data_IF_708699487725
#
_entry.id   IF_708699487725
#
_cell.length_a   1.000
_cell.length_b   1.000
_cell.length_c   1.000
_cell.angle_alpha   90.00
_cell.angle_beta   90.00
_cell.angle_gamma   90.00
#
_symmetry.space_group_name_H-M   'P 1'
#
loop_
_entity.id
_entity.type
_entity.pdbx_description
1 polymer ?
#
# COMPACT_ATOMS: atom_id res chain seq x y z
N UNK A 1 -10.31 -7.40 -13.41
CA UNK A 1 -9.91 -8.36 -12.63
C UNK A 1 -9.05 -9.75 -13.37
N UNK A 2 -8.48 -9.42 -14.28
CA UNK A 2 -6.91 -9.86 -14.47
C UNK A 2 -5.92 -9.36 -15.15
N UNK A 3 -4.43 -9.59 -14.75
CA UNK A 3 -3.42 -8.93 -14.95
C UNK A 3 -2.96 -9.95 -16.52
N UNK A 4 -4.07 -10.38 -17.59
CA UNK A 4 -4.03 -10.75 -18.42
C UNK A 4 -2.96 -10.18 -19.71
N UNK A 5 -2.37 -8.70 -19.57
CA UNK A 5 -1.55 -8.22 -20.58
C UNK A 5 -0.12 -8.29 -19.22
N UNK A 6 0.01 -8.33 -18.62
CA UNK A 6 1.47 -8.42 -17.69
C UNK A 6 2.08 -10.33 -18.31
N UNK A 7 3.10 -10.47 -18.17
CA UNK A 7 3.63 -11.47 -18.50
C UNK A 7 3.92 -12.35 -17.10
N UNK A 8 3.73 -13.43 -17.33
CA UNK A 8 4.00 -14.51 -15.68
C UNK A 8 5.88 -14.36 -15.80
N UNK A 9 5.56 -14.00 -14.43
CA UNK A 9 7.47 -13.91 -13.67
C UNK A 9 8.13 -12.81 -13.99
N UNK A 10 7.07 -11.40 -14.47
CA UNK A 10 8.05 -10.27 -15.04
C UNK A 10 8.10 -9.52 -14.01
N UNK A 11 7.78 -9.06 -12.80
CA UNK A 11 6.81 -8.14 -11.99
C UNK A 11 8.62 -8.31 -10.72
N UNK A 12 9.08 -7.74 -10.13
CA UNK A 12 9.93 -7.91 -9.44
C UNK A 12 9.43 -7.38 -8.01
N UNK A 13 8.22 -6.83 -7.83
CA UNK A 13 8.09 -5.76 -6.88
C UNK A 13 6.09 -5.33 -6.70
N UNK A 14 5.28 -5.44 -6.08
CA UNK A 14 4.46 -5.30 -6.00
C UNK A 14 4.17 -4.35 -4.66
N UNK A 15 3.66 -3.50 -5.58
CA UNK A 15 3.17 -2.16 -3.81
C UNK A 15 1.81 -1.45 -4.10
N UNK A 16 0.74 -1.71 -3.45
CA UNK A 16 -0.60 -1.68 -3.63
C UNK A 16 -1.23 -1.48 -2.28
N UNK A 17 -2.59 -0.50 -2.43
CA UNK A 17 -3.50 -0.68 -2.01
C UNK A 17 -4.70 -0.68 -2.31
N UNK A 18 -5.42 -2.04 -1.90
CA UNK A 18 -6.40 -2.25 -2.43
C UNK A 18 -8.02 -1.61 -2.08
N UNK A 19 -8.79 -1.98 -2.82
CA UNK A 19 -10.43 -1.29 -2.14
C UNK A 19 -10.43 -2.05 -0.48
N UNK A 20 -10.52 -1.54 0.74
CA UNK A 20 -10.79 -2.21 1.53
C UNK A 20 -12.10 -2.96 2.18
N UNK A 21 -12.12 -3.84 2.05
CA UNK A 21 -13.62 -4.75 2.38
C UNK A 21 -14.19 -4.42 3.81
N UNK A 22 -15.29 -4.19 3.72
CA UNK A 22 -16.08 -3.73 4.55
C UNK A 22 -15.98 -2.03 5.24
N UNK A 23 -15.27 -1.39 4.40
CA UNK A 23 -15.63 -0.19 4.43
C UNK A 23 -16.33 0.68 3.48
N UNK A 24 -17.86 1.05 4.01
CA UNK A 24 -18.82 1.59 2.98
C UNK A 24 -18.48 2.41 1.62
N UNK A 25 -17.50 3.35 1.51
CA UNK A 25 -17.04 3.81 0.34
C UNK A 25 -16.80 2.78 -0.58
N UNK A 26 -16.52 1.52 -0.32
CA UNK A 26 -16.12 0.42 -1.30
C UNK A 26 -17.53 -0.28 -1.82
N UNK A 27 -18.37 -0.21 -0.59
CA UNK A 27 -19.82 -1.18 -0.91
C UNK A 27 -20.39 -1.28 -2.29
N UNK A 28 -20.18 0.24 -3.20
CA UNK A 28 -20.89 -0.19 -4.50
C UNK A 28 -20.09 -0.65 -5.67
N UNK A 29 -18.60 -0.27 -5.67
CA UNK A 29 -18.15 -1.42 -6.02
C UNK A 29 -17.80 -2.67 -5.99
N UNK A 30 -17.99 -3.21 -4.43
CA UNK A 30 -18.37 -4.49 -4.90
C UNK A 30 -19.36 -5.33 -5.03
N UNK A 31 -20.31 -4.82 -4.64
CA UNK A 31 -21.82 -5.48 -5.11
C UNK A 31 -22.25 -5.22 -6.84
N UNK A 32 -21.00 -4.08 -7.51
CA UNK A 32 -21.12 -4.23 -8.77
C UNK A 32 -20.17 -5.60 -9.56
N UNK A 33 -19.22 -5.66 -8.60
CA UNK A 33 -18.50 -6.98 -9.04
C UNK A 33 -19.37 -8.39 -8.56
N UNK A 34 -19.91 -8.57 -7.46
CA UNK A 34 -20.57 -9.58 -6.81
C UNK A 34 -22.30 -8.75 -6.20
N UNK A 35 -22.90 -9.35 -7.04
CA UNK A 35 -24.70 -8.82 -6.20
C UNK A 35 -24.54 -9.53 -4.96
N UNK A 36 -24.70 -10.67 -5.02
CA UNK A 36 -24.65 -11.54 -3.66
C UNK A 36 -23.57 -10.84 -2.53
N UNK A 37 -23.08 -9.92 -1.97
CA UNK A 37 -22.70 -8.95 -1.34
C UNK A 37 -23.80 -8.21 -0.66
N UNK A 38 -24.51 -7.48 -1.89
CA UNK A 38 -25.76 -6.44 -1.21
C UNK A 38 -26.69 -7.38 -0.91
N UNK A 39 -27.09 -8.49 -1.04
CA UNK A 39 -28.11 -9.51 -0.41
C UNK A 39 -27.23 -9.95 0.96
N UNK A 40 -26.59 -9.88 1.02
CA UNK A 40 -25.76 -10.35 2.35
C UNK A 40 -25.89 -8.92 3.56
N UNK A 41 -25.53 -8.17 2.94
CA UNK A 41 -25.47 -6.98 3.58
C UNK A 41 -26.83 -6.14 4.48
N UNK A 42 -27.79 -6.70 2.99
CA UNK A 42 -29.53 -6.55 3.37
C UNK A 42 -30.07 -7.85 4.30
N UNK A 43 -29.18 -9.18 4.46
CA UNK A 43 -29.84 -9.87 5.33
C UNK A 43 -28.91 -9.86 6.47
N UNK A 44 -28.24 -8.82 7.04
CA UNK A 44 -27.66 -8.42 8.35
C UNK A 44 -26.26 -9.62 8.23
N UNK A 45 -26.08 -9.96 7.39
CA UNK A 45 -24.80 -11.28 7.48
C UNK A 45 -23.81 -10.46 6.77
N UNK A 46 -22.65 -9.57 8.00
CA UNK A 46 -21.54 -8.86 7.36
C UNK A 46 -20.54 -10.14 7.41
N UNK A 47 -20.64 -11.28 7.96
CA UNK A 47 -19.46 -11.93 7.69
C UNK A 47 -19.76 -12.65 6.24
N UNK A 48 -20.80 -13.14 5.94
CA UNK A 48 -20.36 -13.14 4.66
C UNK A 48 -20.54 -12.58 3.44
N UNK A 49 -20.53 -11.16 3.50
CA UNK A 49 -20.29 -9.85 2.73
C UNK A 49 -18.96 -9.78 3.29
N UNK A 50 -17.79 -9.74 4.35
CA UNK A 50 -16.88 -9.84 4.28
C UNK A 50 -15.88 -10.67 3.68
N UNK A 51 -16.55 -12.07 3.49
CA UNK A 51 -15.55 -12.64 2.99
C UNK A 51 -16.32 -12.97 1.58
N UNK A 52 -17.12 -12.73 0.74
CA UNK A 52 -17.48 -12.09 -0.58
C UNK A 52 -16.68 -11.12 -1.38
N UNK A 53 -16.88 -9.99 -0.31
CA UNK A 53 -15.23 -8.98 -0.68
C UNK A 53 -14.46 -9.14 -0.97
N UNK A 54 -13.80 -10.29 -0.17
CA UNK A 54 -12.77 -11.11 0.18
C UNK A 54 -12.25 -11.75 -1.23
N UNK A 55 -13.07 -12.65 -1.36
CA UNK A 55 -12.99 -13.40 -2.67
C UNK A 55 -12.81 -12.74 -4.18
N UNK A 56 -13.41 -11.48 -4.07
CA UNK A 56 -12.98 -10.58 -5.55
C UNK A 56 -11.60 -10.02 -5.48
N UNK A 57 -10.96 -9.99 -4.29
CA UNK A 57 -9.58 -9.62 -3.80
C UNK A 57 -8.75 -10.60 -4.52
N UNK A 58 -9.25 -11.94 -3.93
CA UNK A 58 -8.51 -13.14 -4.12
C UNK A 58 -8.30 -13.32 -5.48
N UNK A 59 -8.91 -13.18 -6.39
CA UNK A 59 -8.80 -13.15 -7.83
C UNK A 59 -7.60 -12.49 -8.12
N UNK A 60 -7.42 -11.46 -7.71
CA UNK A 60 -6.16 -10.51 -8.23
C UNK A 60 -4.98 -10.97 -7.41
N UNK A 61 -5.34 -11.34 -6.35
CA UNK A 61 -3.70 -12.27 -5.35
C UNK A 61 -3.75 -13.25 -5.67
N UNK A 62 -4.47 -13.95 -7.04
CA UNK A 62 -3.92 -14.94 -7.83
C UNK A 62 -3.23 -14.64 -9.05
N UNK A 63 -3.46 -13.71 -9.74
CA UNK A 63 -2.79 -13.05 -10.61
C UNK A 63 -1.31 -12.39 -10.30
N UNK A 64 -1.37 -12.06 -9.03
CA UNK A 64 -0.37 -11.40 -8.64
C UNK A 64 0.99 -12.44 -8.50
N UNK A 65 0.61 -13.46 -7.98
CA UNK A 65 1.42 -14.88 -7.25
C UNK A 65 1.97 -15.31 -8.75
N UNK A 66 0.34 -15.75 -9.87
CA UNK A 66 1.38 -15.97 -11.25
C UNK A 66 2.18 -14.80 -12.08
N UNK A 67 2.09 -13.55 -12.09
CA UNK A 67 3.15 -12.58 -12.04
C UNK A 67 4.61 -11.91 -11.66
N UNK A 68 4.16 -12.61 -10.36
CA UNK A 68 5.68 -11.59 -10.00
C UNK A 68 6.58 -13.28 -9.91
N UNK A 69 7.90 -12.35 -9.87
CA UNK A 69 9.30 -13.28 -10.08
C UNK A 69 9.24 -13.97 -8.97
N UNK A 70 10.21 -15.75 -9.03
CA UNK A 70 10.42 -16.16 -7.93
C UNK A 70 11.77 -14.89 -7.14
N UNK A 71 11.70 -14.38 -5.98
CA UNK A 71 12.22 -14.02 -5.37
C UNK A 71 11.87 -12.24 -5.06
N UNK A 72 10.81 -12.22 -6.06
CA UNK A 72 10.27 -11.05 -5.50
C UNK A 72 9.32 -10.68 -4.49
N UNK A 73 8.74 -9.27 -4.41
CA UNK A 73 8.15 -9.05 -3.21
C UNK A 73 6.55 -8.37 -3.34
N UNK A 74 5.88 -8.53 -2.25
CA UNK A 74 4.62 -8.37 -2.42
C UNK A 74 4.12 -7.37 -1.09
N UNK A 75 4.24 -5.82 -1.21
CA UNK A 75 3.91 -4.86 -0.45
C UNK A 75 2.65 -4.64 -0.27
N UNK A 76 1.73 -5.04 0.43
CA UNK A 76 0.02 -4.44 0.77
C UNK A 76 -0.55 -3.12 1.80
N UNK A 77 -0.67 -2.17 1.51
CA UNK A 77 -1.29 -1.42 2.34
C UNK A 77 -2.55 -1.67 2.71
N UNK A 78 -2.94 -2.03 3.72
CA UNK A 78 -4.44 -2.49 4.27
C UNK A 78 -4.98 -1.99 5.70
N UNK A 79 -6.00 -1.38 5.82
CA UNK A 79 -6.78 -1.02 6.93
C UNK A 79 -7.65 -1.93 7.31
N UNK A 80 -7.88 -2.18 8.74
CA UNK A 80 -8.98 -3.29 9.11
C UNK A 80 -10.60 -2.46 9.20
N UNK A 81 -11.67 -3.19 9.54
CA UNK A 81 -12.92 -2.00 9.65
C UNK A 81 -13.45 -2.49 10.21
N UNK A 82 -14.12 -1.45 11.15
CA UNK A 82 -14.93 -1.80 11.83
C UNK A 82 -16.59 -1.24 11.10
N UNK A 83 -17.59 -2.06 11.48
CA UNK A 83 -18.51 -1.52 10.77
C UNK A 83 -19.69 -2.42 11.68
N UNK A 84 -20.68 -1.52 12.04
CA UNK A 84 -22.09 -2.16 12.27
C UNK A 84 -22.84 -2.65 11.08
N UNK A 85 -23.50 -3.57 11.06
CA UNK A 85 -24.73 -4.43 10.64
C UNK A 85 -25.11 -5.07 10.94
N UNK A 86 -26.68 -4.32 10.89
CA UNK A 86 -27.85 -4.55 11.87
C UNK A 86 -27.42 -4.21 13.58
N UNK A 87 -27.29 -5.19 14.34
CA UNK A 87 -27.29 -4.86 15.65
C UNK A 87 -26.04 -5.08 15.93
N UNK A 88 -25.43 -5.51 15.47
CA UNK A 88 -23.70 -6.08 15.60
C UNK A 88 -22.83 -5.24 14.81
N UNK A 89 -22.04 -4.93 16.26
CA UNK A 89 -20.72 -3.84 15.83
C UNK A 89 -19.55 -4.95 15.98
N UNK A 90 -18.52 -5.21 14.92
CA UNK A 90 -17.54 -5.80 14.88
C UNK A 90 -16.51 -5.20 14.18
N UNK A 91 -15.04 -5.41 14.41
CA UNK A 91 -13.89 -5.31 13.49
C UNK A 91 -14.15 -6.41 12.51
N UNK A 92 -13.86 -6.43 11.28
CA UNK A 92 -13.26 -6.94 10.24
C UNK A 92 -11.75 -7.11 9.59
N UNK A 93 -11.12 -8.23 10.32
CA UNK A 93 -9.65 -7.59 9.92
C UNK A 93 -8.90 -8.66 8.65
N UNK A 94 -9.24 -7.42 7.67
CA UNK A 94 -8.76 -7.40 6.19
C UNK A 94 -7.47 -8.04 6.17
N UNK A 95 -6.01 -7.48 6.92
CA UNK A 95 -4.53 -7.83 7.22
C UNK A 95 -4.88 -9.19 7.39
N UNK A 96 -4.96 -9.89 8.33
CA UNK A 96 -5.57 -11.50 8.47
C UNK A 96 -5.77 -12.14 7.73
N UNK A 97 -6.93 -11.92 7.01
CA UNK A 97 -7.49 -12.58 5.45
C UNK A 97 -6.77 -11.97 4.49
N UNK A 98 -6.29 -11.42 4.41
CA UNK A 98 -5.48 -11.09 3.32
C UNK A 98 -3.66 -12.16 3.63
N UNK A 99 -3.28 -11.98 4.49
CA UNK A 99 -2.06 -12.71 4.59
C UNK A 99 -2.33 -14.59 4.74
N UNK A 100 -3.36 -14.88 5.33
CA UNK A 100 -3.50 -16.20 4.88
C UNK A 100 -4.01 -16.51 3.44
N UNK A 101 -4.80 -15.47 2.73
CA UNK A 101 -4.66 -16.30 1.31
C UNK A 101 -3.20 -15.82 0.80
N UNK A 102 -2.58 -15.08 1.06
CA UNK A 102 -0.84 -14.85 0.93
C UNK A 102 -0.19 -16.30 1.21
N UNK A 103 -0.33 -16.96 2.12
CA UNK A 103 0.26 -17.82 2.97
C UNK A 103 -0.19 -19.28 1.88
N UNK A 104 -1.66 -19.26 1.62
CA UNK A 104 -2.33 -20.40 0.96
C UNK A 104 -1.50 -20.43 -0.48
N UNK A 105 -0.99 -19.22 -1.21
CA UNK A 105 -0.73 -18.93 -2.94
C UNK A 105 1.33 -19.39 -2.42
N UNK A 106 1.60 -19.95 -1.17
CA UNK A 106 3.18 -20.43 -1.44
C UNK A 106 3.99 -18.75 -1.03
N UNK A 107 3.59 -17.85 -0.70
CA UNK A 107 4.30 -16.74 -0.36
C UNK A 107 4.38 -16.94 1.23
N UNK A 108 6.20 -16.16 1.43
CA UNK A 108 6.23 -16.61 2.93
C UNK A 108 5.93 -15.09 3.47
N UNK A 109 5.18 -15.07 4.55
CA UNK A 109 5.13 -13.09 5.17
C UNK A 109 6.52 -12.74 6.08
N UNK A 110 6.87 -12.27 6.11
CA UNK A 110 7.55 -11.14 6.45
C UNK A 110 7.26 -10.22 7.72
N UNK A 111 7.95 -9.29 8.73
CA UNK A 111 7.51 -7.97 9.30
C UNK A 111 6.84 -7.22 8.41
N UNK A 112 5.56 -6.94 9.37
CA UNK A 112 4.76 -6.01 9.04
C UNK A 112 5.25 -4.80 9.25
N UNK A 113 4.86 -3.15 8.81
CA UNK A 113 4.53 -2.18 9.32
C UNK A 113 3.62 -1.82 9.81
N UNK A 114 3.57 -1.31 10.83
CA UNK A 114 2.51 -0.85 11.53
C UNK A 114 2.40 0.91 10.94
N UNK A 115 1.90 1.66 10.00
CA UNK A 115 1.48 2.96 9.42
C UNK A 115 0.53 3.22 10.54
N UNK A 116 0.97 4.30 11.21
CA UNK A 116 0.12 5.26 12.15
C UNK A 116 -0.26 6.55 11.48
N UNK A 117 -1.06 6.69 11.09
CA UNK A 117 -1.43 8.06 10.30
C UNK A 117 -2.14 8.61 11.46
N UNK A 118 -1.45 10.09 11.22
CA UNK A 118 -1.68 11.69 12.08
C UNK A 118 -3.08 11.49 11.78
N UNK A 119 -4.62 11.68 12.40
CA UNK A 119 -5.65 12.13 12.14
C UNK A 119 -6.16 13.72 12.63
N UNK A 120 -6.51 14.33 12.03
CA UNK A 120 -7.21 15.57 12.76
C UNK A 120 -7.81 15.14 13.74
N UNK A 121 -8.53 14.58 14.02
CA UNK A 121 -9.82 14.11 15.09
C UNK A 121 -9.68 12.76 15.58
N UNK A 122 -8.56 13.32 16.32
CA UNK A 122 -8.25 11.87 17.53
C UNK A 122 -9.22 11.83 18.40
N UNK A 123 -10.78 12.47 18.70
CA UNK A 123 -11.75 11.94 19.75
C UNK A 123 -12.73 11.82 18.90
N UNK A 124 -13.17 10.65 18.11
CA UNK A 124 -13.83 10.00 17.92
C UNK A 124 -14.14 8.76 18.86
N UNK A 125 -15.23 9.20 19.67
CA UNK A 125 -15.42 7.90 20.44
C UNK A 125 -16.32 6.84 19.56
N UNK A 126 -16.18 6.07 19.60
CA UNK A 126 -17.27 4.43 19.15
C UNK A 126 -17.60 3.90 20.61
N UNK A 127 -19.16 3.88 20.48
CA UNK A 127 -20.00 3.07 21.63
C UNK A 127 -20.32 4.49 22.49
N UNK A 128 -20.80 3.94 23.94
CA UNK A 128 -20.41 4.56 25.28
C UNK A 128 -20.07 5.60 25.85
N UNK A 129 -18.92 5.97 24.79
CA UNK A 129 -18.01 6.83 25.06
C UNK A 129 -16.99 6.89 26.80
N UNK A 130 -17.58 7.53 27.41
CA UNK A 130 -17.16 7.32 28.85
C UNK A 130 -17.56 6.37 29.82
N UNK A 131 -18.67 5.60 29.45
CA UNK A 131 -19.18 4.91 30.55
C UNK A 131 -18.81 3.38 30.06
N UNK A 132 -18.04 2.67 31.13
CA UNK A 132 -18.25 1.51 30.79
C UNK A 132 -19.61 0.65 31.05
N UNK A 133 -19.77 -0.52 30.42
CA UNK A 133 -18.88 -1.61 29.74
C UNK A 133 -18.89 -1.17 27.72
N UNK A 134 -18.95 -0.15 27.34
CA UNK A 134 -19.26 -0.03 26.11
C UNK A 134 -18.72 0.59 25.05
N UNK A 135 -17.37 1.40 25.65
CA UNK A 135 -16.40 2.01 24.51
C UNK A 135 -15.89 1.13 23.87
N UNK A 136 -15.36 1.46 22.44
CA UNK A 136 -14.42 0.52 21.94
C UNK A 136 -13.26 1.59 21.05
N UNK A 137 -12.25 0.49 20.99
CA UNK A 137 -10.76 1.37 20.55
C UNK A 137 -11.35 1.61 18.94
N UNK A 138 -10.60 3.15 18.70
CA UNK A 138 -10.56 3.69 17.61
C UNK A 138 -9.35 2.96 16.95
N UNK A 139 -9.43 2.74 15.72
CA UNK A 139 -8.30 2.48 14.70
C UNK A 139 -7.54 3.82 14.03
N UNK A 140 -6.67 3.70 14.79
CA UNK A 140 -5.29 4.64 14.42
C UNK A 140 -4.10 4.36 13.22
N UNK A 141 -4.41 3.26 13.04
CA UNK A 141 -3.21 2.79 11.96
C UNK A 141 -3.80 1.84 11.12
N UNK A 142 -2.85 1.61 9.85
CA UNK A 142 -2.92 0.43 8.66
C UNK A 142 -1.81 -0.19 8.58
N UNK A 143 -2.00 -1.13 8.10
CA UNK A 143 -0.75 -2.67 8.41
C UNK A 143 0.06 -2.47 6.44
N UNK A 144 1.41 -2.34 6.71
CA UNK A 144 1.96 -2.95 5.25
C UNK A 144 2.41 -4.08 5.54
N UNK A 145 1.76 -5.06 4.72
CA UNK A 145 2.25 -6.35 5.13
C UNK A 145 2.75 -6.78 3.86
N UNK A 146 4.02 -7.55 4.05
CA UNK A 146 4.89 -8.03 3.60
C UNK A 146 5.38 -9.33 2.91
N UNK A 147 5.40 -9.89 1.72
CA UNK A 147 5.38 -11.24 1.38
C UNK A 147 6.56 -10.92 0.87
N UNK A 148 7.13 -12.19 0.55
CA UNK A 148 8.37 -12.59 -0.66
C UNK A 148 7.66 -14.16 -1.46
N UNK A 149 7.94 -14.32 -2.54
CA UNK A 149 7.70 -15.38 -3.09
C UNK A 149 9.32 -16.09 -3.37
N UNK A 150 9.12 -17.40 -3.00
CA UNK A 150 10.36 -18.18 -3.14
C UNK A 150 11.69 -17.62 -2.07
N UNK A 151 12.85 -18.05 -2.37
CA UNK A 151 13.92 -17.61 -1.51
C UNK A 151 14.54 -16.77 -1.57
N UNK A 152 15.49 -15.89 -1.22
CA UNK A 152 16.40 -14.95 -1.58
C UNK A 152 16.93 -14.53 -2.78
N UNK A 153 16.82 -13.21 -3.23
CA UNK A 153 17.84 -12.52 -4.29
C UNK A 153 18.58 -13.07 -4.21
N UNK A 154 19.72 -13.50 -5.28
CA UNK A 154 21.01 -13.67 -5.21
C UNK A 154 21.64 -12.40 -6.37
N UNK A 155 22.47 -11.90 -6.07
CA UNK A 155 23.50 -10.88 -7.04
C UNK A 155 24.91 -11.49 -7.73
N UNK A 156 24.47 -12.26 -8.33
CA UNK A 156 26.02 -13.60 -8.59
C UNK A 156 26.72 -12.61 -9.35
N UNK A 157 26.89 -11.90 -10.73
CA UNK A 157 27.52 -11.07 -11.62
C UNK A 157 27.86 -9.74 -11.30
N UNK A 158 28.84 -9.49 -11.50
CA UNK A 158 29.47 -7.91 -11.69
C UNK A 158 28.39 -7.03 -12.02
N UNK A 159 27.60 -7.02 -12.45
CA UNK A 159 26.90 -6.17 -13.37
C UNK A 159 25.31 -6.00 -12.28
N UNK A 160 25.20 -7.23 -11.71
CA UNK A 160 23.56 -7.36 -10.95
C UNK A 160 24.44 -6.49 -9.83
N UNK A 161 25.95 -6.67 -9.32
CA UNK A 161 26.53 -6.36 -7.65
C UNK A 161 26.52 -4.48 -8.23
N UNK A 162 27.00 -4.61 -9.41
CA UNK A 162 26.94 -2.69 -9.56
C UNK A 162 25.27 -2.06 -9.10
N UNK A 163 24.50 -2.87 -9.77
CA UNK A 163 23.01 -2.03 -9.60
C UNK A 163 22.55 -2.19 -8.25
N UNK A 164 22.89 -3.21 -7.53
CA UNK A 164 22.57 -3.35 -6.19
C UNK A 164 23.00 -2.42 -5.58
N UNK A 165 24.91 -1.59 -5.42
CA UNK A 165 25.33 -1.12 -5.13
C UNK A 165 24.76 1.06 -5.36
N UNK A 166 24.70 0.34 -6.37
CA UNK A 166 23.66 1.94 -6.93
C UNK A 166 22.39 2.21 -6.82
N UNK A 167 21.71 1.23 -5.63
CA UNK A 167 20.45 1.10 -5.44
C UNK A 167 20.53 1.47 -3.80
N UNK A 168 21.44 1.37 -3.45
CA UNK A 168 21.95 1.54 -1.73
C UNK A 168 20.66 2.94 -1.44
N UNK A 169 20.90 2.55 -0.19
CA UNK A 169 20.16 3.85 0.95
C UNK A 169 20.91 4.29 2.14
N UNK A 170 20.94 5.20 2.09
CA UNK A 170 21.45 5.67 3.48
C UNK A 170 21.73 4.94 4.74
N UNK A 171 22.33 5.50 5.38
CA UNK A 171 22.52 4.56 6.76
C UNK A 171 21.43 5.13 7.50
N UNK A 172 21.21 6.54 7.99
CA UNK A 172 19.93 7.32 8.66
C UNK A 172 19.00 6.63 7.95
N UNK A 173 18.27 6.60 6.65
CA UNK A 173 17.40 5.93 6.08
C UNK A 173 16.78 4.22 6.56
N UNK A 174 17.95 3.95 6.27
CA UNK A 174 17.59 2.35 6.81
C UNK A 174 17.04 2.34 8.34
N UNK A 175 17.72 3.17 9.50
CA UNK A 175 16.99 2.97 10.85
C UNK A 175 15.67 3.59 11.21
N UNK A 176 15.40 4.13 10.00
CA UNK A 176 14.02 4.80 9.85
C UNK A 176 13.19 4.23 9.04
N UNK A 177 13.49 3.61 7.93
CA UNK A 177 12.76 2.69 7.02
C UNK A 177 12.38 1.40 7.52
N UNK A 178 13.19 0.97 8.35
CA UNK A 178 13.41 -0.53 8.82
C UNK A 178 12.85 -0.54 10.15
N UNK A 179 11.70 0.21 10.94
CA UNK A 179 11.42 0.19 11.43
C UNK A 179 9.75 -0.62 11.30
N UNK A 180 9.15 -1.10 12.47
CA UNK A 180 7.96 -1.84 12.10
C UNK A 180 7.04 -0.94 12.55
N UNK A 181 7.22 -0.04 13.08
CA UNK A 181 6.23 0.82 12.99
C UNK A 181 6.52 2.52 12.59
N UNK A 182 5.99 3.26 11.33
CA UNK A 182 5.68 4.36 10.30
C UNK A 182 4.82 5.05 11.43
N UNK A 183 5.40 6.70 11.24
CA UNK A 183 4.76 7.68 11.33
C UNK A 183 4.40 8.73 10.89
N UNK A 184 3.58 8.12 9.42
CA UNK A 184 3.79 9.38 8.10
C UNK A 184 2.39 9.87 8.05
N UNK A 185 2.42 11.28 7.55
CA UNK A 185 0.89 12.22 7.34
C UNK A 185 0.37 11.48 6.65
N UNK A 186 -1.11 11.53 6.24
CA UNK A 186 -1.95 10.89 5.58
C UNK A 186 -2.22 11.99 4.08
N UNK A 187 -2.47 11.99 3.49
CA UNK A 187 -2.96 12.53 2.53
C UNK A 187 -4.48 13.27 2.59
N UNK A 188 -4.71 13.82 2.26
CA UNK A 188 -6.20 14.60 2.08
C UNK A 188 -6.09 14.47 0.73
N UNK A 189 -7.04 13.97 -0.11
CA UNK A 189 -7.45 14.55 -1.50
C UNK A 189 -8.13 15.22 -1.66
N UNK A 190 -7.96 16.62 -1.97
CA UNK A 190 -8.42 17.57 -2.44
C UNK A 190 -8.58 17.44 -4.04
N UNK A 191 -10.06 16.59 -4.29
CA UNK A 191 -10.30 17.12 -5.71
C UNK A 191 -11.64 18.00 -5.70
N UNK A 192 -11.00 18.72 -7.49
CA UNK A 192 -12.06 19.82 -7.68
C UNK A 192 -12.89 19.37 -8.30
N UNK A 193 -14.48 19.02 -7.62
CA UNK A 193 -15.55 18.72 -8.01
C UNK A 193 -16.73 17.78 -7.04
N UNK A 194 -17.40 18.70 -7.38
CA UNK A 194 -18.79 18.07 -6.50
C UNK A 194 -18.94 16.71 -6.20
N UNK A 195 -18.69 15.75 -7.12
CA UNK A 195 -19.21 14.33 -7.20
C UNK A 195 -18.15 13.02 -7.19
N UNK A 196 -17.27 13.94 -6.47
CA UNK A 196 -16.40 12.41 -6.49
C UNK A 196 -15.97 12.73 -4.96
N UNK A 197 -16.46 12.00 -4.01
CA UNK A 197 -16.67 11.98 -2.21
C UNK A 197 -15.04 12.14 -2.26
N UNK A 198 -14.80 12.95 -1.39
CA UNK A 198 -12.78 12.46 -0.37
C UNK A 198 -12.73 11.38 -0.40
N UNK A 199 -12.23 10.70 -1.26
CA UNK A 199 -11.82 9.32 -1.13
C UNK A 199 -10.07 9.45 -0.48
N UNK A 200 -10.59 9.39 0.97
CA UNK A 200 -9.11 9.31 2.18
C UNK A 200 -8.10 7.85 1.97
N UNK A 201 -8.38 7.26 0.00
CA UNK A 201 -8.01 5.44 0.04
C UNK A 201 -6.32 6.02 -0.61
N UNK A 202 -5.79 7.27 -0.65
CA UNK A 202 -4.45 7.59 -1.35
C UNK A 202 -3.34 7.52 0.04
N UNK A 203 -2.62 6.59 -0.12
CA UNK A 203 -1.19 6.84 0.48
C UNK A 203 -0.59 8.17 0.32
N UNK A 204 0.68 8.46 1.07
CA UNK A 204 1.72 10.18 0.65
C UNK A 204 3.00 8.81 -0.24
N UNK A 205 3.46 10.04 -1.00
CA UNK A 205 4.61 9.30 -1.55
C UNK A 205 5.69 8.84 -0.92
N UNK A 206 5.93 8.91 0.47
CA UNK A 206 6.79 8.72 0.77
C UNK A 206 6.97 6.87 0.99
N UNK A 207 5.47 6.92 1.07
CA UNK A 207 5.24 4.99 1.46
C UNK A 207 5.69 4.57 0.20
N UNK A 208 5.19 4.16 -1.00
CA UNK A 208 5.73 3.49 -1.99
C UNK A 208 7.38 3.43 -2.16
N UNK A 209 7.51 4.77 -2.11
CA UNK A 209 9.15 5.28 -2.72
C UNK A 209 9.87 4.48 -1.09
N UNK A 210 9.42 4.47 0.39
CA UNK A 210 10.78 3.78 0.90
C UNK A 210 10.34 2.17 0.69
N UNK A 211 9.16 1.64 0.38
CA UNK A 211 8.81 0.20 -0.42
C UNK A 211 9.76 -0.28 -1.48
N UNK A 212 9.31 0.67 -2.15
CA UNK A 212 10.56 0.46 -3.56
C UNK A 212 12.02 0.74 -3.44
N UNK A 213 11.95 1.73 -2.77
CA UNK A 213 13.75 1.70 -2.61
C UNK A 213 14.43 0.02 -1.49
N UNK A 214 13.67 -0.48 -0.27
CA UNK A 214 13.93 -1.31 0.32
C UNK A 214 13.60 -2.66 0.06
N UNK A 215 12.42 -2.86 -1.23
CA UNK A 215 12.45 -3.96 -1.42
C UNK A 215 13.04 -4.64 -3.81
N UNK A 216 13.54 -3.59 -3.81
CA UNK A 216 13.66 -3.19 -5.35
C UNK A 216 15.31 -2.99 -5.46
N UNK A 217 16.03 -3.06 -6.83
CA UNK A 217 17.03 -2.43 -7.35
C UNK A 217 16.48 -1.75 -8.65
N UNK A 218 17.29 -0.74 -8.73
CA UNK A 218 17.40 -0.30 -10.20
C UNK A 218 16.86 -0.14 -11.39
N UNK A 219 16.11 -0.43 -12.00
CA UNK A 219 15.90 -1.14 -13.18
C UNK A 219 14.76 -2.09 -13.08
N UNK A 220 14.33 -2.50 -11.96
CA UNK A 220 13.35 -3.37 -12.02
C UNK A 220 11.69 -3.49 -11.99
N UNK A 221 10.95 -4.44 -12.20
CA UNK A 221 9.55 -3.82 -12.45
C UNK A 221 9.03 -3.83 -10.94
N UNK A 222 7.83 -2.28 -10.83
CA UNK A 222 7.11 -2.13 -9.87
C UNK A 222 5.30 -2.70 -10.58
N UNK A 223 4.76 -3.25 -10.05
CA UNK A 223 3.03 -3.43 -10.22
C UNK A 223 2.30 -2.87 -8.70
N UNK A 224 1.57 -1.85 -9.57
CA UNK A 224 0.29 -1.60 -8.81
C UNK A 224 -1.15 -1.80 -9.37
N UNK A 225 -1.83 -3.16 -9.10
CA UNK A 225 -3.34 -3.01 -9.54
C UNK A 225 -4.14 -2.06 -9.49
N UNK A 226 -4.11 -1.34 -8.53
CA UNK A 226 -5.40 -0.95 -7.92
C UNK A 226 -4.45 0.98 -8.02
N UNK A 227 -4.05 1.29 -9.06
CA UNK A 227 -3.15 2.48 -9.05
C UNK A 227 -4.04 3.43 -8.44
N UNK A 228 -4.97 4.04 -8.79
CA UNK A 228 -5.66 5.14 -8.26
C UNK A 228 -5.17 6.34 -8.80
N UNK A 229 -4.62 7.48 -7.86
CA UNK A 229 -3.47 8.17 -8.69
C UNK A 229 -2.15 8.24 -9.15
N UNK A 230 -2.03 7.19 -9.24
CA UNK A 230 -0.62 6.86 -9.81
C UNK A 230 0.54 7.46 -8.54
N UNK A 231 0.30 7.48 -7.50
CA UNK A 231 1.82 7.44 -6.23
C UNK A 231 2.52 6.57 -6.60
N UNK A 232 2.40 5.27 -7.05
CA UNK A 232 3.03 4.12 -6.62
C UNK A 232 4.09 4.19 -7.88
N UNK A 233 3.61 4.55 -9.54
CA UNK A 233 4.12 4.81 -10.21
C UNK A 233 4.84 5.86 -10.06
N UNK A 234 4.25 7.19 -9.76
CA UNK A 234 5.27 8.24 -9.15
C UNK A 234 6.58 7.97 -8.35
N UNK A 235 6.73 7.19 -7.53
CA UNK A 235 7.67 6.70 -6.69
C UNK A 235 8.66 5.82 -7.14
N UNK A 236 8.51 5.14 -8.12
CA UNK A 236 8.67 3.87 -9.23
C UNK A 236 10.06 4.77 -9.76
N UNK A 237 9.35 5.55 -10.93
CA UNK A 237 10.10 6.62 -11.67
C UNK A 237 11.53 7.28 -10.70
N UNK A 238 11.15 7.95 -9.43
CA UNK A 238 11.83 8.73 -8.80
C UNK A 238 12.89 7.74 -8.42
N UNK A 239 12.36 6.57 -8.10
CA UNK A 239 13.61 5.81 -7.76
C UNK A 239 14.05 4.82 -8.74
N UNK A 240 14.30 5.38 -10.16
CA UNK A 240 14.37 4.91 -11.46
C UNK A 240 14.44 3.09 -11.64
N UNK A 241 12.42 2.84 -11.37
CA UNK A 241 12.21 1.36 -11.49
C UNK A 241 11.37 1.70 -12.55
N UNK A 242 10.91 0.64 -13.14
CA UNK A 242 10.28 0.49 -14.45
C UNK A 242 9.10 0.26 -13.32
N UNK A 243 7.24 0.59 -13.77
CA UNK A 243 6.05 0.65 -13.56
C UNK A 243 4.65 0.22 -14.68
N UNK A 244 4.31 -0.34 -14.06
CA UNK A 244 2.93 -0.88 -14.50
C UNK A 244 2.07 -0.67 -13.72
N UNK A 245 0.90 0.09 -14.24
CA UNK A 245 -0.05 0.85 -13.01
C UNK A 245 -1.41 0.20 -14.20
N UNK A 246 -2.38 -0.38 -13.15
CA UNK A 246 -3.74 -0.78 -13.65
C UNK A 246 -4.38 0.08 -12.97
N UNK A 247 -5.66 1.11 -13.67
CA UNK A 247 -6.65 2.09 -13.00
C UNK A 247 -7.93 0.92 -13.76
N UNK A 248 -9.21 0.80 -13.02
CA UNK A 248 -10.30 0.57 -13.85
C UNK A 248 -11.16 1.77 -13.69
N UNK A 249 -11.10 3.17 -13.13
CA UNK A 249 -11.67 3.99 -12.90
C UNK A 249 -10.84 5.17 -14.17
N UNK A 250 -11.34 5.17 -15.13
CA UNK A 250 -10.95 6.18 -16.55
C UNK A 250 -10.68 7.72 -15.80
N UNK A 251 -11.61 8.24 -14.87
CA UNK A 251 -11.41 9.49 -14.22
C UNK A 251 -10.33 9.55 -14.02
N UNK A 252 -9.21 8.72 -13.02
CA UNK A 252 -8.02 8.91 -12.78
C UNK A 252 -6.98 9.14 -13.83
N UNK A 253 -7.62 8.95 -15.16
CA UNK A 253 -6.32 9.29 -16.58
C UNK A 253 -5.69 10.76 -16.67
N UNK A 254 -6.63 11.65 -16.70
CA UNK A 254 -6.28 12.81 -16.45
C UNK A 254 -5.20 13.24 -15.38
N UNK A 255 -5.83 13.09 -13.94
CA UNK A 255 -4.65 12.89 -12.64
C UNK A 255 -3.52 12.24 -12.76
N UNK A 256 -3.44 11.18 -13.41
CA UNK A 256 -2.06 10.54 -13.77
C UNK A 256 -1.04 11.37 -14.21
N UNK A 257 -1.84 11.69 -15.83
CA UNK A 257 -1.35 12.14 -16.61
C UNK A 257 -0.57 13.49 -16.68
N UNK A 258 -1.51 14.55 -15.64
CA UNK A 258 -1.02 15.96 -15.04
C UNK A 258 0.16 15.86 -14.59
N UNK A 259 -0.55 14.46 -13.04
CA UNK A 259 1.08 14.24 -12.44
C UNK A 259 2.03 13.74 -13.12
N UNK A 260 2.23 13.19 -14.14
CA UNK A 260 3.63 13.02 -14.52
C UNK A 260 4.24 13.74 -15.22
N UNK A 261 3.52 14.67 -15.89
CA UNK A 261 4.17 15.86 -16.46
C UNK A 261 4.72 17.11 -15.28
N UNK A 262 4.66 17.00 -14.11
CA UNK A 262 4.89 17.70 -13.23
C UNK A 262 5.67 16.88 -11.89
N UNK A 263 6.17 15.59 -12.75
CA UNK A 263 6.97 14.82 -11.71
C UNK A 263 8.06 15.04 -11.93
N UNK A 264 9.06 15.33 -12.73
CA UNK A 264 10.47 15.80 -12.53
C UNK A 264 10.27 17.15 -11.50
N UNK A 265 10.02 18.30 -11.63
CA UNK A 265 10.12 18.80 -10.62
C UNK A 265 9.74 18.55 -9.18
N UNK A 266 8.92 17.34 -8.73
CA UNK A 266 8.39 16.74 -7.62
C UNK A 266 9.41 15.99 -7.23
N UNK A 267 9.80 15.67 -7.72
CA UNK A 267 10.77 14.27 -7.49
C UNK A 267 12.26 15.04 -7.42
N UNK A 268 13.06 16.24 -8.54
CA UNK A 268 14.35 16.57 -8.05
C UNK A 268 13.92 17.19 -6.73
N UNK A 269 12.93 17.80 -6.63
CA UNK A 269 12.55 18.57 -4.72
C UNK A 269 13.00 17.33 -3.75
N UNK A 270 12.49 16.30 -3.88
CA UNK A 270 12.47 15.13 -3.05
C UNK A 270 14.09 14.71 -2.94
N UNK A 271 14.52 14.77 -4.17
CA UNK A 271 16.14 14.19 -4.26
C UNK A 271 17.03 15.14 -3.72
N UNK A 272 16.93 16.45 -4.08
CA UNK A 272 17.38 17.26 -3.36
C UNK A 272 17.57 17.52 -1.61
N UNK A 273 16.26 17.19 -1.26
CA UNK A 273 16.19 17.08 0.08
C UNK A 273 16.89 16.20 1.02
N UNK A 274 16.61 14.77 0.52
CA UNK A 274 16.98 13.72 1.01
C UNK A 274 19.00 13.83 0.69
N UNK A 275 19.25 14.72 -0.65
CA UNK A 275 20.31 14.85 -0.14
C UNK A 275 21.02 15.66 1.16
N UNK A 276 20.58 16.58 1.12
CA UNK A 276 20.68 17.55 2.05
C UNK A 276 20.35 17.46 3.71
N UNK A 277 19.40 16.20 4.00
CA UNK A 277 19.42 16.27 4.63
C UNK A 277 20.67 14.00 5.17
N UNK A 278 20.75 14.19 3.72
CA UNK A 278 22.31 12.97 4.15
C UNK A 278 23.21 13.94 4.34
N UNK A 279 23.90 15.22 3.82
CA UNK A 279 24.70 16.22 3.92
C UNK A 279 24.79 16.77 5.88
N UNK A 280 23.73 16.71 6.43
CA UNK A 280 23.67 17.29 7.56
C UNK A 280 23.34 16.47 8.28
N UNK A 281 23.14 14.87 8.41
CA UNK A 281 23.49 13.65 8.92
C UNK A 281 25.05 13.27 9.37
N UNK A 282 25.72 13.22 8.56
CA UNK A 282 26.88 12.93 8.31
C UNK A 282 27.96 14.22 8.75
N UNK A 283 27.73 15.69 8.61
CA UNK A 283 28.35 16.80 9.72
C UNK A 283 27.92 16.65 10.90
N UNK A 284 26.88 16.16 11.46
CA UNK A 284 26.17 15.88 12.83
C UNK A 284 27.59 14.53 13.20
N UNK A 285 27.08 13.91 12.39
CA UNK A 285 27.95 12.21 12.72
C UNK A 285 29.48 12.50 13.09
N UNK A 286 30.05 13.33 12.52
CA UNK A 286 31.97 13.57 12.63
C UNK A 286 32.04 14.79 13.67
N UNK A 287 31.08 15.19 14.04
CA UNK A 287 31.58 16.19 15.08
C UNK A 287 31.30 15.37 16.30
N UNK A 288 30.57 13.99 16.67
CA UNK A 288 29.56 13.63 17.81
C UNK A 288 31.03 12.28 17.67
N UNK A 289 31.27 12.00 16.57
CA UNK A 289 32.47 10.97 16.95
C UNK A 289 33.76 11.07 16.76
N UNK A 290 34.25 12.49 15.77
CA UNK A 290 36.20 13.27 16.17
C UNK A 290 36.11 13.53 17.10
#
# INVERSE_FOLDING_TARGET
>A
RTLSTVANGSVDLVVTSPPYPMIEMWDSLFTALNPDIADSLQRNDGYQAFELMNRELDTIWEEIERVVKENGFVCINIGDATRKIGNQFQLYSNHSRITSKFVSLGFQPLPIVLWKKTTNAPNKFMGSGMLPAGAYITLEHEYILVFRKGGKREFTTPDQRSIRNQSAYFWEERNIWFSDTWTLKGVKQTTHGESVRERNAAYTFELPYRLINMYSVKGDTILDPFLGTGTTTFAAIASERNSIGIEYDKNFSSIISEGLKNLEKKVNGSITRRLEEHIAFCSKYQREKG
#
